data_IF_742507711781
#
_entry.id   IF_742507711781
#
_cell.length_a   1.000
_cell.length_b   1.000
_cell.length_c   1.000
_cell.angle_alpha   90.00
_cell.angle_beta   90.00
_cell.angle_gamma   90.00
#
_symmetry.space_group_name_H-M   'P 1'
#
loop_
_entity.id
_entity.type
_entity.pdbx_description
1 polymer ?
#
# COMPACT_ATOMS: atom_id res chain seq x y z
N UNK A 1 0.24 -26.44 -12.33
CA UNK A 1 1.22 -26.84 -11.60
C UNK A 1 2.57 -26.39 -12.20
N UNK A 2 2.99 -25.70 -11.23
CA UNK A 2 4.54 -25.38 -10.64
C UNK A 2 5.52 -26.73 -11.66
N UNK A 3 5.99 -26.02 -12.71
CA UNK A 3 7.23 -27.35 -13.02
C UNK A 3 8.51 -27.13 -12.38
N UNK A 4 9.45 -28.50 -12.87
CA UNK A 4 10.45 -28.83 -11.58
C UNK A 4 11.69 -27.69 -12.42
N UNK A 5 11.74 -27.45 -13.46
CA UNK A 5 12.20 -26.39 -14.05
C UNK A 5 12.50 -24.90 -13.24
N UNK A 6 10.82 -24.44 -12.65
CA UNK A 6 11.25 -23.58 -11.79
C UNK A 6 12.03 -22.87 -10.28
N UNK A 7 12.70 -24.57 -10.24
CA UNK A 7 13.30 -25.07 -9.20
C UNK A 7 14.04 -24.16 -8.67
N UNK A 8 14.91 -24.01 -9.81
CA UNK A 8 16.39 -23.26 -10.27
C UNK A 8 16.18 -22.05 -9.88
N UNK A 9 14.92 -21.24 -10.03
CA UNK A 9 14.54 -19.76 -9.50
C UNK A 9 14.28 -19.75 -8.18
N UNK A 10 14.08 -21.00 -7.50
CA UNK A 10 13.72 -20.15 -6.03
C UNK A 10 14.63 -19.52 -5.12
N UNK A 11 15.99 -19.44 -5.51
CA UNK A 11 17.05 -18.82 -4.63
C UNK A 11 17.20 -17.55 -5.27
N UNK A 12 16.73 -17.02 -6.49
CA UNK A 12 16.35 -15.98 -7.11
C UNK A 12 15.16 -14.95 -6.69
N UNK A 13 14.09 -16.04 -6.38
CA UNK A 13 12.98 -15.42 -5.78
C UNK A 13 13.06 -15.18 -4.21
N UNK A 14 13.66 -15.73 -3.47
CA UNK A 14 13.88 -15.93 -2.24
C UNK A 14 14.63 -14.45 -1.73
N UNK A 15 15.85 -13.89 -2.48
CA UNK A 15 16.46 -12.89 -2.49
C UNK A 15 15.63 -11.66 -2.93
N UNK A 16 14.40 -11.82 -4.04
CA UNK A 16 13.91 -10.55 -4.48
C UNK A 16 13.07 -10.47 -3.33
N UNK A 17 12.31 -11.28 -2.48
CA UNK A 17 11.10 -11.20 -2.05
C UNK A 17 11.72 -11.21 -0.27
N UNK A 18 13.21 -10.91 -0.66
CA UNK A 18 13.76 -10.96 1.13
C UNK A 18 13.11 -12.19 2.28
N UNK A 19 12.81 -13.50 1.59
CA UNK A 19 12.12 -14.21 2.25
C UNK A 19 13.28 -15.93 2.90
N UNK A 20 13.20 -16.68 3.63
CA UNK A 20 14.02 -17.46 3.92
C UNK A 20 13.85 -19.05 2.70
N UNK A 21 14.49 -19.22 2.34
CA UNK A 21 14.49 -20.05 1.21
C UNK A 21 13.61 -21.33 1.67
N UNK A 22 14.01 -22.05 2.92
CA UNK A 22 13.16 -23.04 3.50
C UNK A 22 11.78 -22.56 3.48
N UNK A 23 11.48 -21.31 3.62
CA UNK A 23 9.63 -21.36 4.24
C UNK A 23 9.29 -21.31 1.91
N UNK A 24 9.42 -20.94 1.00
CA UNK A 24 9.42 -20.86 0.07
C UNK A 24 9.72 -22.35 -0.31
N UNK A 25 10.59 -23.43 -0.09
CA UNK A 25 10.52 -24.90 -0.11
C UNK A 25 9.27 -25.06 0.15
N UNK A 26 9.26 -24.80 1.60
CA UNK A 26 7.79 -25.72 2.39
C UNK A 26 6.23 -25.31 1.71
N UNK A 27 6.76 -24.16 1.05
CA UNK A 27 5.08 -23.37 0.29
C UNK A 27 4.99 -24.51 -1.13
N UNK A 28 6.05 -24.02 -1.83
CA UNK A 28 6.53 -24.61 -3.28
C UNK A 28 5.74 -25.92 -3.41
N UNK A 29 6.15 -27.20 -2.55
CA UNK A 29 6.33 -28.98 -2.40
C UNK A 29 5.32 -28.89 -1.70
N UNK A 30 4.17 -28.33 -0.54
CA UNK A 30 3.29 -28.61 -0.30
C UNK A 30 1.84 -29.40 -0.94
N UNK A 31 1.54 -30.95 -0.62
CA UNK A 31 1.18 -31.49 -1.98
C UNK A 31 -0.70 -31.12 -1.56
N UNK A 32 -0.92 -30.32 -0.12
CA UNK A 32 -2.44 -29.68 0.13
C UNK A 32 -2.43 -28.38 -0.77
N UNK A 33 -1.84 -28.08 -1.52
CA UNK A 33 -1.65 -26.71 -2.25
C UNK A 33 -2.60 -26.95 -3.68
N UNK A 34 -4.18 -27.17 -3.47
CA UNK A 34 -5.08 -26.78 -4.85
C UNK A 34 -5.04 -25.49 -5.15
N UNK A 35 -4.86 -24.68 -3.54
CA UNK A 35 -5.43 -23.62 -3.32
C UNK A 35 -4.06 -22.10 -3.78
N UNK A 36 -4.18 -20.87 -4.02
CA UNK A 36 -3.29 -20.13 -4.42
C UNK A 36 -2.99 -19.51 -2.91
N UNK A 37 -1.30 -19.67 -2.68
CA UNK A 37 -1.06 -18.95 -1.30
C UNK A 37 -0.37 -17.51 -1.22
N UNK A 38 -0.65 -16.96 -0.46
CA UNK A 38 0.16 -14.88 -0.32
C UNK A 38 1.50 -15.42 -0.13
N UNK A 39 1.89 -14.97 -0.68
CA UNK A 39 3.68 -15.63 -0.60
C UNK A 39 4.49 -13.69 0.42
N UNK A 40 3.91 -12.64 -0.33
CA UNK A 40 4.38 -11.14 0.31
C UNK A 40 3.16 -10.88 0.12
N UNK A 41 3.54 -9.24 1.31
CA UNK A 41 2.13 -8.34 1.15
C UNK A 41 2.44 -7.59 0.61
N UNK A 42 3.71 -6.88 0.25
CA UNK A 42 4.37 -5.81 0.05
C UNK A 42 5.61 -5.99 -0.77
N UNK A 43 5.18 -5.81 -2.03
CA UNK A 43 6.77 -5.73 -2.12
C UNK A 43 7.07 -4.29 -3.56
N UNK A 44 7.91 -3.94 -3.82
CA UNK A 44 8.19 -2.32 -3.91
C UNK A 44 8.17 -2.39 -5.57
N UNK A 45 7.87 -1.85 -6.34
CA UNK A 45 7.43 -1.79 -7.93
C UNK A 45 8.87 -2.52 -8.68
N UNK A 46 10.12 -1.53 -8.41
CA UNK A 46 11.71 -2.61 -8.65
C UNK A 46 11.60 -3.88 -8.25
N UNK A 47 11.39 -3.96 -7.25
CA UNK A 47 11.09 -5.75 -7.29
C UNK A 47 10.02 -6.55 -7.83
N UNK A 48 8.87 -5.99 -8.20
CA UNK A 48 8.04 -6.86 -8.53
C UNK A 48 8.19 -6.74 -10.23
N UNK A 49 8.86 -5.63 -10.36
CA UNK A 49 9.40 -5.94 -12.22
C UNK A 49 10.59 -7.16 -12.36
N UNK A 50 11.09 -7.11 -11.29
CA UNK A 50 12.32 -8.61 -11.22
C UNK A 50 11.69 -9.68 -11.11
N UNK A 51 10.96 -9.49 -10.42
CA UNK A 51 10.04 -11.05 -10.05
C UNK A 51 9.61 -11.41 -11.45
N UNK A 52 8.44 -10.31 -12.32
CA UNK A 52 7.85 -10.71 -13.00
C UNK A 52 9.06 -11.13 -14.71
N UNK A 53 10.21 -10.26 -14.25
CA UNK A 53 11.03 -10.89 -15.40
C UNK A 53 11.43 -12.16 -15.26
N UNK A 54 11.74 -13.33 -14.37
CA UNK A 54 12.01 -14.28 -14.02
C UNK A 54 10.68 -15.26 -14.56
N UNK A 55 9.80 -15.21 -15.24
CA UNK A 55 8.71 -15.72 -15.57
C UNK A 55 8.17 -16.95 -15.15
N UNK A 56 8.36 -16.81 -14.08
CA UNK A 56 7.92 -18.22 -13.13
C UNK A 56 6.55 -18.33 -13.28
N UNK A 57 6.04 -19.42 -13.93
CA UNK A 57 4.15 -20.07 -13.66
C UNK A 57 3.88 -20.17 -12.05
N UNK A 58 2.83 -19.52 -12.29
CA UNK A 58 2.07 -19.61 -10.85
C UNK A 58 2.35 -18.88 -10.01
N UNK A 59 3.31 -18.02 -10.16
CA UNK A 59 3.62 -16.17 -9.48
C UNK A 59 2.76 -15.13 -10.29
N UNK A 60 1.93 -14.43 -9.51
CA UNK A 60 1.75 -13.40 -9.90
C UNK A 60 1.53 -12.64 -8.76
N UNK A 61 0.98 -11.21 -9.32
CA UNK A 61 1.39 -9.92 -8.23
C UNK A 61 -0.12 -9.27 -8.42
N UNK A 62 -0.81 -8.87 -7.59
CA UNK A 62 -1.81 -7.67 -7.57
C UNK A 62 -1.33 -6.15 -6.87
N UNK A 63 -1.52 -5.46 -7.94
CA UNK A 63 -1.27 -3.77 -7.58
C UNK A 63 -2.48 -3.38 -6.67
N UNK A 64 -1.66 -2.97 -5.64
CA UNK A 64 -2.49 -2.15 -4.24
C UNK A 64 -2.07 -0.91 -4.40
N UNK A 65 -3.09 0.38 -4.38
CA UNK A 65 -2.94 1.92 -4.03
C UNK A 65 -2.66 1.71 -2.50
N UNK A 66 -1.92 2.33 -2.25
CA UNK A 66 -1.31 2.43 -0.46
C UNK A 66 -1.65 4.18 -0.24
N UNK A 67 -2.06 4.25 0.79
CA UNK A 67 -1.38 5.70 1.10
C UNK A 67 -0.15 6.19 1.74
N UNK A 68 0.89 6.84 1.74
CA UNK A 68 1.80 7.44 2.10
C UNK A 68 1.75 8.47 2.73
N UNK A 69 2.10 8.76 3.72
CA UNK A 69 2.09 9.82 4.92
C UNK A 69 3.53 10.23 4.96
N UNK A 70 4.21 11.42 4.77
CA UNK A 70 5.40 11.55 4.53
C UNK A 70 5.68 12.48 5.97
N UNK A 71 4.41 12.90 6.44
CA UNK A 71 4.57 13.61 7.60
C UNK A 71 3.95 13.13 8.79
N UNK A 72 3.84 11.52 8.59
CA UNK A 72 3.19 10.52 9.75
C UNK A 72 3.32 11.53 11.08
N UNK A 73 4.17 11.91 11.40
CA UNK A 73 4.76 11.75 13.17
C UNK A 73 4.12 13.31 13.01
N UNK A 74 4.11 14.47 12.61
CA UNK A 74 4.28 15.52 12.78
C UNK A 74 2.43 15.65 12.80
N UNK A 75 1.78 15.37 12.08
CA UNK A 75 0.51 15.44 11.49
C UNK A 75 -0.68 14.53 12.03
N UNK A 76 -0.34 13.39 12.37
CA UNK A 76 -0.75 12.18 12.33
C UNK A 76 -2.38 12.48 13.03
N UNK A 77 -2.60 13.01 14.04
CA UNK A 77 -3.82 13.54 14.75
C UNK A 77 -4.66 14.02 13.41
N UNK A 78 -4.01 15.37 12.74
CA UNK A 78 -5.05 15.67 12.10
C UNK A 78 -5.15 15.29 10.48
N UNK A 79 -4.23 14.53 10.37
CA UNK A 79 -4.66 13.94 8.82
C UNK A 79 -5.06 12.54 9.16
N UNK A 80 -5.21 11.93 10.31
CA UNK A 80 -5.46 10.36 10.40
C UNK A 80 -4.72 9.62 9.32
N UNK A 81 -5.50 8.01 9.36
CA UNK A 81 -4.67 7.21 8.81
C UNK A 81 -5.83 5.77 8.57
N UNK A 82 -5.34 5.27 7.16
CA UNK A 82 -6.40 4.22 6.72
C UNK A 82 -5.80 2.93 7.40
N UNK A 83 -6.05 2.38 7.64
CA UNK A 83 -6.35 0.95 8.06
C UNK A 83 -5.38 -0.42 6.91
N UNK A 84 -6.02 -0.98 7.70
CA UNK A 84 -5.13 -2.60 6.79
C UNK A 84 -6.50 -3.01 6.16
N UNK A 85 -7.77 -2.30 6.27
CA UNK A 85 -9.00 -3.00 6.07
C UNK A 85 -9.64 -1.63 5.38
N UNK A 86 -8.39 -0.67 4.55
CA UNK A 86 -8.78 0.76 3.96
C UNK A 86 -10.58 1.38 4.84
N UNK A 87 -10.33 0.78 5.94
CA UNK A 87 -11.34 2.05 6.73
C UNK A 87 -10.24 3.32 7.57
N UNK A 88 -10.94 4.18 7.12
CA UNK A 88 -9.97 5.10 7.89
C UNK A 88 -10.67 5.63 8.89
N UNK A 89 -9.41 6.09 10.09
CA UNK A 89 -9.38 5.94 11.40
C UNK A 89 -9.13 7.72 11.79
N UNK A 90 -9.70 8.43 12.47
CA UNK A 90 -9.83 9.86 12.62
C UNK A 90 -9.55 11.36 11.52
N UNK A 91 -8.95 11.74 12.12
CA UNK A 91 -8.70 13.55 11.06
C UNK A 91 -9.67 13.64 9.45
N UNK A 92 -8.63 14.16 8.69
CA UNK A 92 -9.05 14.53 7.55
C UNK A 92 -9.65 13.19 6.75
N UNK A 93 -8.94 12.19 7.16
CA UNK A 93 -8.97 11.02 6.03
C UNK A 93 -10.81 10.27 6.36
N UNK A 94 -10.87 10.43 7.73
CA UNK A 94 -11.71 9.91 8.09
C UNK A 94 -13.39 11.03 8.03
N UNK A 95 -12.92 12.39 8.15
CA UNK A 95 -14.20 13.11 7.74
C UNK A 95 -14.48 13.61 6.13
N UNK A 96 -12.99 13.45 5.40
CA UNK A 96 -13.42 13.43 4.13
C UNK A 96 -13.11 12.43 3.43
N UNK A 97 -13.50 11.56 3.92
CA UNK A 97 -13.80 10.38 3.17
C UNK A 97 -14.44 10.37 1.96
N UNK A 98 -15.32 10.91 2.00
CA UNK A 98 -16.79 10.37 0.52
C UNK A 98 -15.81 11.66 -0.58
N UNK A 99 -15.00 12.31 -0.19
CA UNK A 99 -13.94 13.24 -1.13
C UNK A 99 -12.62 12.14 -1.91
N UNK A 100 -12.53 11.53 -1.09
CA UNK A 100 -11.05 10.95 -0.76
C UNK A 100 -10.84 9.26 -1.39
N UNK A 101 -12.14 8.74 -1.15
CA UNK A 101 -12.04 7.22 -1.58
C UNK A 101 -12.55 7.19 -3.14
N UNK A 102 -12.97 8.07 -3.65
CA UNK A 102 -13.28 8.16 -5.62
C UNK A 102 -14.43 6.87 -5.62
N UNK A 103 -14.36 6.73 -6.90
CA UNK A 103 -15.25 5.66 -6.86
C UNK A 103 -14.39 4.20 -8.02
N UNK A 104 -15.05 3.05 -7.25
CA UNK A 104 -14.55 1.65 -7.80
C UNK A 104 -15.25 1.60 -9.51
N UNK A 105 -13.94 0.96 -10.30
CA UNK A 105 -14.73 0.85 -11.34
C UNK A 105 -15.04 -0.61 -11.35
N UNK A 106 -15.85 -1.25 -12.22
CA UNK A 106 -16.24 -2.58 -12.96
C UNK A 106 -16.10 -2.81 -13.94
N UNK A 107 -15.54 -3.99 -13.83
CA UNK A 107 -15.47 -4.74 -15.57
C UNK A 107 -15.95 -6.02 -15.35
N UNK A 108 -17.14 -6.67 -16.06
CA UNK A 108 -17.64 -7.80 -16.47
C UNK A 108 -16.91 -8.55 -17.84
N UNK A 109 -16.32 -9.82 -17.76
CA UNK A 109 -15.58 -10.12 -18.85
C UNK A 109 -15.59 -11.98 -18.87
N UNK A 110 -15.75 -12.31 -19.67
CA UNK A 110 -15.87 -14.21 -20.24
C UNK A 110 -13.80 -14.34 -20.35
N UNK A 111 -13.49 -15.38 -19.66
CA UNK A 111 -12.09 -16.14 -19.88
C UNK A 111 -12.32 -17.25 -20.52
N UNK A 112 -11.37 -17.59 -21.38
CA UNK A 112 -11.34 -18.46 -21.62
C UNK A 112 -10.44 -20.05 -20.59
N UNK A 113 -10.39 -20.97 -21.06
CA UNK A 113 -9.83 -22.01 -20.22
C UNK A 113 -8.66 -22.01 -19.74
N UNK A 114 -8.04 -20.86 -20.60
CA UNK A 114 -6.35 -20.09 -19.97
C UNK A 114 -6.38 -19.02 -19.27
N UNK A 115 -7.48 -18.76 -18.97
CA UNK A 115 -7.90 -17.25 -18.18
C UNK A 115 -7.20 -16.08 -19.00
N UNK A 116 -7.54 -15.94 -20.38
CA UNK A 116 -7.69 -14.76 -21.19
C UNK A 116 -8.56 -14.56 -21.29
N UNK A 117 -8.93 -13.25 -21.62
CA UNK A 117 -10.07 -12.01 -21.77
C UNK A 117 -10.42 -12.46 -23.36
N UNK A 118 -11.55 -12.86 -23.28
CA UNK A 118 -12.30 -12.74 -24.54
C UNK A 118 -13.00 -11.24 -24.79
N UNK A 119 -12.52 -10.09 -25.42
CA UNK A 119 -12.69 -8.46 -25.93
C UNK A 119 -13.63 -8.64 -26.44
N UNK A 120 -14.34 -9.42 -27.05
CA UNK A 120 -16.09 -9.38 -27.57
C UNK A 120 -16.84 -9.64 -26.86
N UNK A 121 -16.73 -10.10 -25.35
CA UNK A 121 -17.43 -10.29 -24.26
C UNK A 121 -17.69 -9.30 -23.19
N UNK A 122 -17.18 -8.37 -23.67
CA UNK A 122 -17.26 -7.22 -22.73
C UNK A 122 -18.75 -6.81 -22.43
N UNK A 123 -18.87 -6.82 -21.35
CA UNK A 123 -20.13 -6.23 -20.64
C UNK A 123 -19.77 -5.67 -19.06
N UNK A 124 -20.74 -4.27 -19.21
CA UNK A 124 -20.89 -3.18 -18.42
C UNK A 124 -19.27 -2.44 -18.04
N UNK A 125 -18.60 -2.09 -18.25
CA UNK A 125 -17.14 -1.96 -17.84
C UNK A 125 -17.47 -0.26 -17.47
N UNK A 126 -17.39 -0.25 -16.17
CA UNK A 126 -17.54 1.31 -15.58
C UNK A 126 -16.01 1.54 -15.18
N UNK A 127 -15.48 2.75 -15.60
CA UNK A 127 -14.23 3.10 -15.80
C UNK A 127 -14.06 3.20 -13.99
N UNK A 128 -12.91 2.83 -13.44
CA UNK A 128 -12.30 3.56 -12.09
C UNK A 128 -12.29 5.32 -12.10
N UNK A 129 -12.83 6.50 -11.18
CA UNK A 129 -12.74 7.46 -11.03
C UNK A 129 -12.04 7.78 -9.67
N UNK A 130 -10.88 8.55 -9.77
CA UNK A 130 -10.09 8.93 -8.61
C UNK A 130 -10.91 10.13 -7.51
N UNK A 131 -10.71 9.98 -6.74
CA UNK A 131 -11.02 10.41 -5.47
C UNK A 131 -10.41 12.42 -5.60
N UNK A 132 -11.29 13.06 -5.02
CA UNK A 132 -10.87 14.58 -4.88
C UNK A 132 -9.54 14.71 -4.32
N UNK A 133 -8.53 15.95 -4.47
CA UNK A 133 -7.57 16.49 -3.84
C UNK A 133 -8.16 17.32 -2.83
N UNK A 134 -8.02 17.16 -1.28
CA UNK A 134 -8.21 18.25 -0.04
C UNK A 134 -6.91 18.76 0.11
N UNK A 135 -7.15 20.30 -0.10
CA UNK A 135 -5.84 21.56 0.20
C UNK A 135 -6.07 21.87 1.80
N UNK A 136 -4.87 21.69 2.60
CA UNK A 136 -5.50 21.74 4.43
C UNK A 136 -5.02 23.45 3.91
N UNK A 137 -5.01 24.33 4.94
CA UNK A 137 -4.59 25.77 5.12
C UNK A 137 -3.52 25.53 6.29
N UNK A 138 -2.56 24.83 6.49
CA UNK A 138 -1.66 23.91 7.05
C UNK A 138 -0.18 24.71 6.49
N UNK A 139 0.63 25.52 7.21
CA UNK A 139 1.85 25.35 6.51
C UNK A 139 3.05 24.58 7.03
N UNK A 140 3.45 23.17 6.27
CA UNK A 140 4.26 22.38 6.46
C UNK A 140 5.71 23.15 7.23
N UNK A 141 6.07 24.61 6.90
CA UNK A 141 7.36 24.75 7.39
C UNK A 141 6.76 25.62 8.10
N UNK A 142 5.86 26.03 9.05
CA UNK A 142 6.07 26.43 10.36
C UNK A 142 5.91 25.26 11.02
N UNK A 143 4.72 23.92 10.77
CA UNK A 143 4.74 23.40 11.72
C UNK A 143 5.81 22.68 11.71
N UNK A 144 6.99 22.03 11.00
CA UNK A 144 8.34 21.82 11.24
C UNK A 144 9.06 22.51 12.40
N UNK A 145 9.31 23.51 11.97
CA UNK A 145 9.94 24.64 13.39
C UNK A 145 9.33 24.38 14.52
N UNK A 146 8.14 24.45 14.85
CA UNK A 146 6.99 24.42 16.05
C UNK A 146 7.53 23.47 16.25
N UNK A 147 7.62 22.23 15.80
CA UNK A 147 8.21 20.64 15.90
C UNK A 147 9.83 20.80 16.62
N UNK A 148 10.18 21.00 16.19
CA UNK A 148 11.70 21.01 16.22
C UNK A 148 11.87 21.87 17.54
N UNK A 149 11.47 22.99 17.75
CA UNK A 149 11.29 23.65 19.10
C UNK A 149 10.77 23.07 20.31
N UNK A 150 9.42 22.77 20.04
CA UNK A 150 9.15 21.42 21.47
C UNK A 150 9.99 20.30 21.35
N UNK A 151 10.63 19.61 20.26
CA UNK A 151 10.98 18.82 20.62
C UNK A 151 12.53 18.70 21.86
N UNK A 152 13.10 20.24 21.09
CA UNK A 152 13.94 20.45 22.38
C UNK A 152 13.72 20.68 23.65
N UNK A 153 12.24 21.42 23.59
CA UNK A 153 11.93 21.64 24.76
C UNK A 153 11.45 20.62 26.03
N UNK A 154 10.62 19.50 25.22
CA UNK A 154 10.91 18.49 26.02
C UNK A 154 11.95 17.45 26.26
N UNK A 155 13.15 17.46 25.61
CA UNK A 155 14.38 17.11 25.79
C UNK A 155 14.89 17.60 27.09
N UNK A 156 14.72 18.59 27.19
CA UNK A 156 15.17 19.50 28.35
C UNK A 156 14.52 19.69 29.34
N UNK A 157 13.23 20.03 29.25
CA UNK A 157 12.34 20.27 30.34
C UNK A 157 11.47 19.38 31.13
N UNK A 158 11.32 18.10 29.98
CA UNK A 158 10.51 17.08 30.32
C UNK A 158 9.35 17.33 30.80
N UNK A 159 8.53 18.09 30.09
CA UNK A 159 6.96 18.93 30.75
C UNK A 159 6.04 17.39 30.50
N UNK A 160 5.04 17.53 31.60
CA UNK A 160 3.30 16.73 30.99
C UNK A 160 3.09 17.07 29.80
N UNK A 161 2.71 18.17 29.16
CA UNK A 161 1.83 18.14 28.23
C UNK A 161 3.14 20.30 27.74
N UNK A 162 2.50 20.22 26.14
CA UNK A 162 3.32 21.23 25.60
C UNK A 162 2.46 22.23 24.65
N UNK A 163 1.67 23.08 24.07
CA UNK A 163 1.38 23.81 23.31
C UNK A 163 1.94 25.18 23.24
N UNK A 164 2.01 25.26 21.70
CA UNK A 164 2.13 26.43 20.59
C UNK A 164 0.73 26.86 19.97
N UNK A 165 1.22 28.72 20.44
CA UNK A 165 0.11 28.86 19.65
C UNK A 165 0.87 30.51 18.34
N UNK A 166 0.60 30.63 17.43
CA UNK A 166 1.50 31.12 16.60
C UNK A 166 -0.07 32.29 15.86
N UNK A 167 0.06 33.39 16.74
CA UNK A 167 -0.97 34.21 15.57
C UNK A 167 -0.32 35.02 15.08
N UNK A 168 -0.76 35.75 13.78
CA UNK A 168 -0.45 36.83 13.00
C UNK A 168 -1.30 38.16 13.58
N UNK A 169 -0.37 39.42 14.21
CA UNK A 169 -1.15 40.40 14.66
C UNK A 169 -1.83 41.07 12.86
N UNK A 170 -2.88 42.30 13.56
CA UNK A 170 -2.52 42.62 12.51
C UNK A 170 -2.35 44.30 12.64
#
# INVERSE_FOLDING_TARGET
QIQDKDRSLLPQLASILNLPLAQLDALWFSPSIRQWKKLKSEVLEANYRKLMGLKIRGVYGNEKKKRLYLHAKSLSHIIGFINQENAPIGGIEQLMQFYLRGQEGFKAYEVNGKNVEFTQYRKNVIAPKNGYTVELTIDNRIQGFVEDVLEKAAKRYRPESMQVLITRPH
#
